data_IF_011182490471
#
_entry.id   IF_011182490471
#
_cell.length_a   1.000
_cell.length_b   1.000
_cell.length_c   1.000
_cell.angle_alpha   90.00
_cell.angle_beta   90.00
_cell.angle_gamma   90.00
#
_symmetry.space_group_name_H-M   'P 1'
#
loop_
_entity.id
_entity.type
_entity.pdbx_description
1 polymer ?
#
# COMPACT_ATOMS: atom_id res chain seq x y z
N UNK A 1 2.08 16.38 2.64
CA UNK A 1 1.46 16.19 1.63
C UNK A 1 0.34 15.45 1.58
N UNK A 2 -0.90 15.53 1.40
CA UNK A 2 -2.15 14.93 1.22
C UNK A 2 -1.76 14.08 -0.22
N UNK A 3 -1.62 13.08 -0.24
CA UNK A 3 -1.65 12.48 -1.56
C UNK A 3 -2.31 11.39 -1.93
N UNK A 4 -3.41 11.98 -2.51
CA UNK A 4 -4.60 10.92 -3.05
C UNK A 4 -4.31 9.70 -3.20
N UNK A 5 -5.17 8.57 -3.03
CA UNK A 5 -5.01 7.45 -3.41
C UNK A 5 -5.00 7.06 -4.92
N UNK A 6 -4.31 6.48 -5.83
CA UNK A 6 -4.21 6.67 -7.41
C UNK A 6 -3.52 7.65 -7.71
N UNK A 7 -3.00 8.14 -7.27
CA UNK A 7 -2.34 10.09 -7.83
C UNK A 7 -1.10 9.64 -8.73
N UNK A 8 -0.40 10.23 -9.49
CA UNK A 8 0.77 10.15 -9.92
C UNK A 8 2.22 10.05 -8.29
N UNK A 9 1.43 11.06 -7.87
CA UNK A 9 2.53 11.01 -6.60
C UNK A 9 2.59 10.14 -5.26
N UNK A 10 1.07 9.11 -5.30
CA UNK A 10 1.06 8.05 -4.89
C UNK A 10 1.77 6.69 -5.36
N UNK A 11 1.40 6.92 -6.86
CA UNK A 11 2.55 5.90 -7.12
C UNK A 11 3.97 5.99 -6.91
N UNK A 12 4.65 7.47 -7.37
CA UNK A 12 5.77 7.59 -6.93
C UNK A 12 6.43 7.32 -5.53
N UNK A 13 5.65 8.15 -4.84
CA UNK A 13 6.44 7.28 -3.89
C UNK A 13 6.61 5.92 -3.04
N UNK A 14 5.04 5.33 -3.59
CA UNK A 14 4.84 3.63 -3.37
C UNK A 14 5.73 2.79 -4.36
N UNK A 15 6.74 3.15 -5.15
CA UNK A 15 7.56 2.63 -6.47
C UNK A 15 9.03 2.63 -5.31
N UNK A 16 9.26 2.95 -4.31
CA UNK A 16 10.64 2.95 -3.40
C UNK A 16 10.63 3.25 -2.07
N UNK A 17 9.33 3.02 -1.83
CA UNK A 17 8.84 2.36 -0.47
C UNK A 17 8.22 0.79 -0.20
N UNK A 18 8.57 0.70 1.10
CA UNK A 18 7.97 -0.73 2.05
C UNK A 18 6.40 0.01 2.38
N UNK A 19 5.46 -0.54 1.58
CA UNK A 19 4.20 -0.54 2.13
C UNK A 19 3.49 -1.70 2.95
N UNK A 20 2.54 -1.21 3.68
CA UNK A 20 2.02 -2.41 4.45
C UNK A 20 1.27 -3.94 3.56
N UNK A 21 0.92 -3.35 2.64
CA UNK A 21 0.38 -4.48 1.23
C UNK A 21 1.71 -5.37 0.93
N UNK A 22 2.91 -4.75 0.93
CA UNK A 22 4.16 -5.31 0.40
C UNK A 22 5.62 -5.91 1.02
N UNK A 23 5.42 -5.70 2.19
CA UNK A 23 5.81 -5.43 3.53
C UNK A 23 6.14 -6.80 3.98
N UNK A 24 4.94 -7.85 4.07
CA UNK A 24 5.06 -9.64 4.27
C UNK A 24 5.91 -10.07 2.53
N UNK A 25 5.17 -9.86 1.68
CA UNK A 25 5.99 -10.65 0.42
C UNK A 25 7.90 -10.01 0.34
N UNK A 26 7.69 -9.17 1.30
CA UNK A 26 9.53 -8.72 1.51
C UNK A 26 10.16 -9.38 2.93
N UNK A 27 8.91 -10.03 3.99
CA UNK A 27 9.58 -10.27 4.72
C UNK A 27 9.51 -12.18 4.72
N UNK A 28 9.32 -12.51 3.86
CA UNK A 28 8.86 -13.88 3.54
C UNK A 28 9.92 -14.62 2.50
N UNK A 29 10.96 -14.02 2.16
CA UNK A 29 12.30 -14.60 1.36
C UNK A 29 12.93 -15.79 2.30
N UNK A 30 12.17 -16.78 1.57
CA UNK A 30 13.25 -17.86 2.00
C UNK A 30 13.36 -18.89 0.57
N UNK A 31 13.25 -18.29 -0.25
CA UNK A 31 13.51 -19.08 -1.43
C UNK A 31 13.85 -18.40 -2.80
N UNK A 32 15.03 -18.38 -3.77
CA UNK A 32 15.68 -17.54 -4.61
C UNK A 32 14.72 -17.31 -5.42
N UNK A 33 13.97 -16.19 -6.14
CA UNK A 33 14.14 -15.23 -7.47
C UNK A 33 14.10 -13.56 -6.85
N UNK A 34 15.22 -13.17 -5.85
CA UNK A 34 15.16 -11.70 -5.64
C UNK A 34 15.32 -10.24 -6.86
N UNK A 35 15.24 -11.20 -8.04
CA UNK A 35 15.55 -10.93 -9.32
C UNK A 35 14.10 -10.07 -9.79
N UNK A 36 13.12 -11.52 -10.20
CA UNK A 36 11.96 -11.43 -10.47
C UNK A 36 10.97 -10.18 -9.09
N UNK A 37 11.50 -10.78 -8.15
CA UNK A 37 10.53 -9.85 -6.94
C UNK A 37 10.98 -8.54 -6.47
N UNK A 38 12.27 -8.08 -6.90
CA UNK A 38 12.60 -6.72 -7.11
C UNK A 38 11.85 -5.93 -7.93
N UNK A 39 12.00 -6.82 -9.21
CA UNK A 39 10.89 -6.39 -10.19
C UNK A 39 9.31 -5.74 -10.03
N UNK A 40 8.95 -7.03 -9.87
CA UNK A 40 7.63 -6.81 -9.22
C UNK A 40 7.19 -5.89 -7.60
N UNK A 41 8.43 -5.66 -7.30
CA UNK A 41 8.15 -4.47 -5.93
C UNK A 41 8.26 -3.12 -6.63
N UNK A 42 9.63 -2.67 -7.40
CA UNK A 42 9.78 -1.62 -8.27
C UNK A 42 8.95 -0.78 -9.09
N UNK A 43 7.99 -1.81 -9.70
CA UNK A 43 7.61 -1.56 -10.84
C UNK A 43 6.00 -2.75 -10.52
N UNK A 44 5.20 -2.77 -10.04
CA UNK A 44 3.98 -3.14 -9.44
C UNK A 44 3.05 -3.04 -10.88
N UNK A 45 2.88 -4.01 -11.08
CA UNK A 45 1.21 -4.27 -11.85
C UNK A 45 0.79 -3.55 -11.48
N UNK A 46 -0.55 -2.97 -12.35
CA UNK A 46 -1.95 -2.56 -11.63
C UNK A 46 -2.57 -3.20 -10.83
N UNK A 47 -3.05 -3.66 -10.11
CA UNK A 47 -3.52 -4.77 -9.21
C UNK A 47 -5.37 -4.04 -9.85
N UNK A 48 -6.07 -4.77 -11.28
CA UNK A 48 -7.03 -4.95 -10.95
C UNK A 48 -7.86 -6.37 -11.40
N UNK A 49 -8.76 -6.45 -10.60
CA UNK A 49 -9.49 -8.06 -10.68
C UNK A 49 -11.22 -7.93 -10.14
N UNK A 50 -11.68 -8.98 -10.06
CA UNK A 50 -12.87 -8.85 -9.46
C UNK A 50 -13.22 -8.13 -8.24
N UNK A 51 -12.07 -9.18 -7.54
CA UNK A 51 -11.99 -8.98 -5.92
C UNK A 51 -11.73 -7.06 -5.42
N UNK A 52 -11.08 -6.77 -5.78
CA UNK A 52 -10.68 -5.20 -5.73
C UNK A 52 -11.99 -4.30 -6.42
N UNK A 53 -12.39 -4.35 -7.63
CA UNK A 53 -13.69 -4.01 -8.25
C UNK A 53 -14.48 -3.90 -7.41
N UNK A 54 -14.83 -5.36 -6.95
CA UNK A 54 -15.96 -5.55 -5.70
C UNK A 54 -15.57 -4.36 -4.43
N UNK A 55 -14.43 -4.64 -3.81
CA UNK A 55 -13.98 -3.85 -2.49
C UNK A 55 -13.93 -2.40 -3.19
N UNK A 56 -13.77 -1.96 -4.56
CA UNK A 56 -14.21 -0.23 -4.44
C UNK A 56 -15.69 -0.23 -4.44
N UNK A 57 -16.51 -1.10 -5.16
CA UNK A 57 -18.05 -0.91 -5.32
C UNK A 57 -18.35 -0.53 -3.62
N UNK A 58 -17.98 -1.45 -2.81
CA UNK A 58 -18.71 -1.58 -1.57
C UNK A 58 -18.05 -0.75 -0.43
N UNK A 59 -16.82 0.04 -0.89
CA UNK A 59 -16.13 0.73 0.50
C UNK A 59 -16.66 1.69 1.35
N UNK A 60 -17.82 2.74 0.63
CA UNK A 60 -18.52 3.49 1.02
C UNK A 60 -19.40 3.17 1.99
N UNK A 61 -20.27 1.85 1.50
CA UNK A 61 -21.41 1.51 2.30
C UNK A 61 -20.75 0.60 3.90
N UNK A 62 -19.63 0.19 3.50
CA UNK A 62 -18.59 -0.75 4.58
C UNK A 62 -18.17 0.51 5.59
N UNK A 63 -17.45 1.71 5.23
CA UNK A 63 -17.16 2.35 5.95
C UNK A 63 -18.40 3.58 6.76
N UNK A 64 -19.51 3.65 6.07
CA UNK A 64 -20.86 3.80 6.65
C UNK A 64 -20.94 3.10 7.87
N UNK A 65 -21.58 1.87 7.48
CA UNK A 65 -21.77 0.96 8.50
C UNK A 65 -20.71 0.46 9.94
N UNK A 66 -19.52 0.92 9.56
CA UNK A 66 -18.24 0.77 10.83
C UNK A 66 -18.67 2.26 11.35
N UNK A 67 -19.08 3.32 10.73
CA UNK A 67 -19.11 4.60 11.42
C UNK A 67 -20.51 4.42 12.53
N UNK A 68 -21.24 3.69 11.92
CA UNK A 68 -22.95 3.60 12.73
C UNK A 68 -22.74 2.70 13.71
N UNK A 69 -21.89 1.66 14.07
CA UNK A 69 -21.56 0.97 14.85
C UNK A 69 -20.88 1.22 15.87
N UNK A 70 -19.44 2.07 15.40
CA UNK A 70 -18.45 2.10 16.21
C UNK A 70 -18.85 3.40 16.83
N UNK A 71 -19.44 4.41 16.33
CA UNK A 71 -19.99 5.75 16.71
C UNK A 71 -18.64 7.17 16.33
N UNK A 72 -17.56 6.37 15.99
CA UNK A 72 -16.29 6.99 15.61
C UNK A 72 -16.24 7.99 14.51
N UNK A 73 -15.72 8.64 14.48
CA UNK A 73 -15.23 10.08 13.34
C UNK A 73 -14.40 9.52 12.93
N UNK A 74 -14.08 8.62 11.57
CA UNK A 74 -13.71 8.21 10.87
C UNK A 74 -13.03 9.01 9.16
N UNK A 75 -11.92 9.63 9.59
CA UNK A 75 -11.26 10.18 8.24
C UNK A 75 -10.61 9.57 7.39
N UNK A 76 -11.05 9.79 5.93
CA UNK A 76 -9.88 9.15 5.16
C UNK A 76 -8.48 9.97 4.87
N UNK A 77 -7.63 9.30 4.81
CA UNK A 77 -6.25 9.59 4.80
C UNK A 77 -6.31 9.26 3.18
N UNK A 78 -4.56 10.20 3.11
CA UNK A 78 -3.74 9.80 1.86
C UNK A 78 -2.72 8.37 2.24
N UNK A 79 -1.77 9.32 1.21
CA UNK A 79 -0.14 8.21 2.36
C UNK A 79 0.13 9.02 3.28
N UNK A 80 0.45 7.94 4.61
CA UNK A 80 1.24 8.39 5.22
C UNK A 80 2.38 7.80 5.07
N UNK A 81 3.60 8.77 5.40
CA UNK A 81 5.13 8.76 4.99
C UNK A 81 6.21 8.85 6.19
N UNK A 82 6.16 7.55 7.08
CA UNK A 82 7.01 7.54 8.06
C UNK A 82 8.97 8.30 7.61
N UNK A 83 8.58 9.43 8.07
CA UNK A 83 9.98 10.38 7.37
C UNK A 83 11.01 10.09 8.75
N UNK A 84 11.33 8.96 9.64
CA UNK A 84 12.04 8.27 10.48
C UNK A 84 12.84 7.41 9.89
N UNK A 85 12.12 6.65 8.96
CA UNK A 85 12.74 5.62 8.29
C UNK A 85 13.28 5.92 6.58
N UNK A 86 14.59 5.98 6.80
CA UNK A 86 14.77 6.73 5.33
C UNK A 86 14.28 5.51 3.86
N UNK A 87 13.81 5.99 2.51
CA UNK A 87 13.48 5.04 1.62
C UNK A 87 14.20 3.92 1.29
N UNK A 88 15.00 3.52 1.79
CA UNK A 88 16.06 2.15 1.15
C UNK A 88 16.61 2.02 2.75
N UNK A 89 16.22 1.60 3.94
CA UNK A 89 16.72 0.81 5.14
C UNK A 89 17.47 -1.11 4.45
N UNK A 90 18.04 -0.95 3.46
CA UNK A 90 19.26 -1.79 2.86
C UNK A 90 20.51 -1.19 4.33
N UNK A 91 20.21 -1.40 5.51
CA UNK A 91 21.41 -1.45 6.16
C UNK A 91 22.52 -2.63 5.82
N UNK A 92 23.58 -2.02 4.70
CA UNK A 92 24.94 -3.07 4.28
C UNK A 92 25.04 -3.12 5.74
N UNK A 93 25.03 -5.14 6.34
CA UNK A 93 25.71 -5.65 6.65
C UNK A 93 26.67 -6.44 6.00
#
# INVERSE_FOLDING_TARGET
>A
MNSPQKSAIWYEERQLRLTGSRCYAVYTFSKADWSEKAKNFFWPKELSNKYVEHGLKYKSEALEEYKIITKYDVRQLGLIICKNFHFWIIHPM
#
